data_IF_922286877847
#
_entry.id   IF_922286877847
#
_cell.length_a   1.000
_cell.length_b   1.000
_cell.length_c   1.000
_cell.angle_alpha   90.00
_cell.angle_beta   90.00
_cell.angle_gamma   90.00
#
_symmetry.space_group_name_H-M   'P 1'
#
loop_
_entity.id
_entity.type
_entity.pdbx_description
1 polymer ?
#
# COMPACT_ATOMS: atom_id res chain seq x y z
N UNK A 1 22.47 6.97 13.11
CA UNK A 1 24.64 7.34 13.37
C UNK A 1 24.62 8.59 12.93
N UNK A 2 24.68 9.17 11.38
CA UNK A 2 24.73 10.50 11.18
C UNK A 2 24.18 11.63 12.37
N UNK A 3 22.83 11.12 13.01
CA UNK A 3 22.27 11.93 14.06
C UNK A 3 23.28 11.84 15.08
N UNK A 4 23.30 11.09 15.39
CA UNK A 4 24.44 10.74 17.07
C UNK A 4 25.69 11.53 16.49
N UNK A 5 26.12 11.56 15.27
CA UNK A 5 27.32 12.19 14.81
C UNK A 5 27.50 13.70 15.18
N UNK A 6 26.41 14.00 14.81
CA UNK A 6 26.07 15.58 15.09
C UNK A 6 25.59 15.94 16.19
N UNK A 7 25.36 15.13 16.51
CA UNK A 7 25.17 15.60 18.48
C UNK A 7 26.79 15.62 19.03
N UNK A 8 27.13 14.99 18.88
CA UNK A 8 28.65 15.01 18.95
C UNK A 8 29.73 16.15 18.58
N UNK A 9 29.48 16.59 17.54
CA UNK A 9 29.81 18.01 16.85
C UNK A 9 29.46 19.39 17.47
N UNK A 10 30.57 19.54 18.02
CA UNK A 10 30.84 21.22 18.43
C UNK A 10 30.66 22.04 17.80
N UNK A 11 30.92 21.39 16.24
CA UNK A 11 30.51 22.82 15.37
C UNK A 11 29.29 23.26 14.72
N UNK A 12 28.47 22.06 15.49
CA UNK A 12 27.33 22.38 14.80
C UNK A 12 26.54 22.95 15.50
N UNK A 13 25.43 23.97 15.43
CA UNK A 13 24.70 25.22 16.46
C UNK A 13 23.31 23.67 16.85
N UNK A 14 23.29 23.90 17.72
CA UNK A 14 22.34 23.01 18.77
C UNK A 14 21.20 24.07 19.67
N UNK A 15 20.60 23.26 19.36
CA UNK A 15 19.56 23.11 20.80
C UNK A 15 18.86 21.85 21.25
N UNK A 16 19.31 21.65 22.53
CA UNK A 16 18.30 20.88 23.54
C UNK A 16 17.24 20.80 23.99
N UNK A 17 16.34 19.92 24.09
CA UNK A 17 14.89 20.13 24.35
C UNK A 17 14.33 18.74 25.26
N UNK A 18 13.81 18.60 25.86
CA UNK A 18 13.45 17.45 26.66
C UNK A 18 12.45 16.05 25.78
N UNK A 19 12.84 15.00 25.73
CA UNK A 19 12.19 14.33 24.48
C UNK A 19 11.17 14.12 25.05
N UNK A 20 10.56 14.32 26.48
CA UNK A 20 9.48 14.25 26.94
C UNK A 20 8.34 15.63 26.66
N UNK A 21 8.86 16.50 25.94
CA UNK A 21 8.00 17.67 25.77
C UNK A 21 8.28 17.97 23.99
N UNK A 22 8.90 16.88 23.37
CA UNK A 22 9.27 16.57 21.72
C UNK A 22 8.16 15.43 21.66
N UNK A 23 8.14 14.87 22.43
CA UNK A 23 7.21 13.60 22.33
C UNK A 23 5.36 14.06 22.56
N UNK A 24 5.03 14.97 23.95
CA UNK A 24 4.05 15.55 24.15
C UNK A 24 3.51 16.47 22.87
N UNK A 25 4.23 17.36 22.43
CA UNK A 25 3.85 17.86 21.35
C UNK A 25 3.62 17.36 20.20
N UNK A 26 3.80 16.49 19.76
CA UNK A 26 3.82 15.60 19.11
C UNK A 26 2.67 14.81 18.93
N UNK A 27 2.33 14.22 20.14
CA UNK A 27 0.71 13.46 20.32
C UNK A 27 0.17 14.96 20.44
N UNK A 28 -0.23 15.88 20.92
CA UNK A 28 -0.96 16.95 20.79
C UNK A 28 -1.26 17.63 19.76
N UNK A 29 -0.39 17.46 18.83
CA UNK A 29 -0.25 17.81 17.14
C UNK A 29 -1.29 16.97 16.02
N UNK A 30 -0.61 15.34 16.71
CA UNK A 30 -1.77 14.64 15.98
C UNK A 30 -3.21 14.28 16.77
N UNK A 31 -3.41 14.87 17.72
CA UNK A 31 -4.76 14.88 18.02
C UNK A 31 -5.72 15.87 17.45
N UNK A 32 -5.04 16.64 17.48
CA UNK A 32 -5.50 17.91 17.25
C UNK A 32 -6.15 18.68 16.04
N UNK A 33 -4.92 18.02 15.31
CA UNK A 33 -5.24 18.07 13.37
C UNK A 33 -5.31 17.22 12.66
N UNK A 34 -4.86 16.13 13.23
CA UNK A 34 -4.74 14.67 12.60
C UNK A 34 -3.98 14.78 11.47
N UNK A 35 -2.97 15.61 11.27
CA UNK A 35 -2.06 15.89 10.19
C UNK A 35 -0.24 15.12 10.41
N UNK A 36 -0.27 15.05 11.53
CA UNK A 36 0.76 14.07 11.42
C UNK A 36 0.89 12.56 11.73
N UNK A 37 1.17 11.96 10.61
CA UNK A 37 1.75 10.70 10.36
C UNK A 37 2.59 9.96 11.02
N UNK A 38 2.61 8.59 11.73
CA UNK A 38 3.26 7.79 12.36
C UNK A 38 3.64 6.59 11.14
N UNK A 39 4.75 6.41 11.09
CA UNK A 39 5.21 5.49 10.01
C UNK A 39 5.99 4.76 10.88
N UNK A 40 5.81 2.85 10.98
CA UNK A 40 6.57 2.09 11.49
C UNK A 40 7.96 1.67 10.22
N UNK A 41 8.82 2.27 10.34
CA UNK A 41 9.68 1.77 8.99
C UNK A 41 9.96 0.18 9.26
N UNK A 42 10.63 -0.21 10.37
CA UNK A 42 11.02 -1.11 10.15
C UNK A 42 9.62 -2.29 10.55
N UNK A 43 8.74 -2.11 10.26
CA UNK A 43 6.97 -2.81 9.78
C UNK A 43 6.81 -2.68 8.10
N UNK A 44 6.81 -1.60 7.85
CA UNK A 44 7.37 -1.72 6.48
C UNK A 44 8.43 -2.59 5.82
N UNK A 45 9.54 -2.11 6.24
CA UNK A 45 10.38 -3.29 5.18
C UNK A 45 10.41 -4.57 6.14
N UNK A 46 10.13 -4.92 7.37
CA UNK A 46 9.37 -6.65 7.34
C UNK A 46 8.40 -7.13 6.60
N UNK A 47 7.52 -6.37 6.68
CA UNK A 47 5.79 -7.12 6.48
C UNK A 47 5.96 -6.70 4.56
N UNK A 48 6.46 -5.48 4.02
CA UNK A 48 6.36 -4.81 3.00
C UNK A 48 7.02 -5.78 1.80
N UNK A 49 6.55 -5.74 0.40
CA UNK A 49 6.91 -6.07 -0.84
C UNK A 49 8.46 -6.11 -0.85
N UNK A 50 8.96 -5.21 -0.36
CA UNK A 50 10.68 -5.10 -0.65
C UNK A 50 11.78 -5.68 -0.10
N UNK A 51 12.69 -6.05 -0.37
CA UNK A 51 13.74 -6.56 0.62
C UNK A 51 14.59 -5.44 0.61
N UNK A 52 14.71 -5.56 2.64
CA UNK A 52 15.25 -4.54 2.91
C UNK A 52 16.56 -4.28 2.48
N UNK A 53 17.60 -5.43 2.63
CA UNK A 53 19.04 -4.73 1.77
C UNK A 53 19.17 -4.48 0.64
N UNK A 54 18.41 -4.62 -0.18
CA UNK A 54 18.45 -4.29 -1.41
C UNK A 54 17.89 -2.96 -1.78
N UNK A 55 16.17 -2.69 -1.42
CA UNK A 55 15.27 -1.68 -1.47
C UNK A 55 15.00 -1.32 -0.27
N UNK A 56 15.76 -0.66 0.30
CA UNK A 56 14.88 -0.12 2.05
C UNK A 56 13.78 1.07 1.75
N UNK A 57 12.57 0.86 2.41
CA UNK A 57 11.78 1.54 2.81
C UNK A 57 12.14 2.45 3.86
N UNK A 58 12.17 3.80 3.63
CA UNK A 58 12.72 4.78 4.54
C UNK A 58 11.27 5.97 5.05
N UNK A 59 10.60 5.85 3.79
CA UNK A 59 9.14 7.14 3.90
C UNK A 59 8.31 6.32 3.58
N UNK A 60 6.87 7.45 3.29
CA UNK A 60 5.97 6.79 2.71
C UNK A 60 5.42 7.93 2.36
N UNK A 61 4.06 7.95 1.66
CA UNK A 61 3.47 8.82 0.81
C UNK A 61 2.28 9.74 1.98
N UNK A 62 1.94 10.87 1.49
CA UNK A 62 1.43 11.48 2.07
C UNK A 62 0.51 11.26 3.15
N UNK A 63 -0.94 10.05 2.64
CA UNK A 63 -1.82 9.39 3.15
C UNK A 63 -1.10 8.12 3.75
N UNK A 64 -0.08 7.83 3.91
CA UNK A 64 0.86 6.99 4.79
C UNK A 64 0.81 4.99 4.08
N UNK A 65 -0.24 5.16 2.82
CA UNK A 65 -0.55 3.93 2.56
C UNK A 65 0.27 3.25 1.75
N UNK A 66 0.80 3.91 0.74
CA UNK A 66 2.47 3.19 -0.17
C UNK A 66 3.80 3.59 0.71
N UNK A 67 4.23 2.29 0.75
CA UNK A 67 5.88 2.00 1.28
C UNK A 67 6.57 1.94 0.01
N UNK A 68 7.37 2.82 -0.74
CA UNK A 68 8.03 2.32 -1.66
C UNK A 68 9.64 2.65 -1.18
N UNK A 69 10.73 2.66 -1.68
CA UNK A 69 12.21 2.68 -2.27
C UNK A 69 12.37 4.12 -2.72
N UNK A 70 12.97 4.56 -2.11
CA UNK A 70 13.81 6.21 -3.05
C UNK A 70 14.95 6.33 -2.66
N UNK A 71 15.48 7.14 -3.23
CA UNK A 71 16.76 7.54 -3.28
C UNK A 71 16.48 9.44 -3.61
N UNK A 72 17.41 9.89 -2.62
CA UNK A 72 17.89 11.39 -2.85
C UNK A 72 18.23 11.84 -4.37
N UNK A 73 18.01 12.89 -4.56
CA UNK A 73 18.19 13.59 -6.13
C UNK A 73 19.39 14.58 -5.61
N UNK A 74 20.49 14.53 -6.48
CA UNK A 74 21.43 16.07 -6.47
C UNK A 74 20.87 17.22 -7.24
N UNK A 75 20.01 16.36 -8.37
CA UNK A 75 19.58 17.82 -9.19
C UNK A 75 17.79 17.25 -9.44
N UNK A 76 17.55 17.96 -10.60
CA UNK A 76 16.10 17.28 -10.87
C UNK A 76 16.53 16.57 -11.74
N UNK A 77 17.37 16.55 -12.70
CA UNK A 77 17.93 15.76 -13.74
C UNK A 77 18.67 14.80 -13.39
N UNK A 78 19.31 14.66 -11.94
CA UNK A 78 19.96 13.29 -11.54
C UNK A 78 19.01 11.83 -11.95
N UNK A 79 19.67 11.12 -13.21
CA UNK A 79 19.11 9.70 -13.14
C UNK A 79 19.45 8.78 -12.31
N UNK A 80 19.78 9.08 -11.21
CA UNK A 80 20.59 7.85 -9.74
C UNK A 80 19.71 8.16 -8.68
N UNK A 81 18.63 9.18 -8.79
CA UNK A 81 17.37 9.71 -7.85
C UNK A 81 16.60 9.05 -8.34
N UNK A 82 15.59 8.59 -7.07
CA UNK A 82 14.30 7.88 -7.40
C UNK A 82 13.00 8.28 -6.53
N UNK A 83 12.04 9.40 -7.17
CA UNK A 83 10.69 10.00 -6.94
C UNK A 83 9.63 8.81 -6.95
N UNK A 84 9.17 7.95 -5.94
CA UNK A 84 8.10 6.77 -6.10
C UNK A 84 6.95 7.91 -6.51
N UNK A 85 6.23 7.00 -7.18
CA UNK A 85 4.45 7.01 -7.83
C UNK A 85 3.61 6.52 -6.94
N UNK A 86 2.63 7.20 -7.25
CA UNK A 86 1.52 6.25 -6.60
C UNK A 86 0.30 6.34 -7.71
N UNK A 87 -0.07 4.98 -8.24
CA UNK A 87 -1.29 5.11 -8.79
C UNK A 87 -2.14 4.11 -8.55
N UNK A 88 -3.23 4.70 -8.31
CA UNK A 88 -4.27 4.41 -7.56
C UNK A 88 -5.63 3.59 -7.97
N UNK A 89 -6.20 2.44 -7.41
CA UNK A 89 -7.75 2.53 -8.00
C UNK A 89 -7.89 1.59 -7.06
N UNK A 90 -10.08 1.69 -6.70
CA UNK A 90 -10.47 0.61 -5.35
C UNK A 90 -11.01 -0.17 -5.99
N UNK A 91 -11.50 -1.58 -5.31
CA UNK A 91 -12.48 -2.58 -5.84
C UNK A 91 -13.67 -2.48 -5.18
N UNK A 92 -14.49 -2.17 -5.36
CA UNK A 92 -15.96 -2.03 -4.84
C UNK A 92 -16.48 -3.11 -4.07
N UNK A 93 -16.23 -3.41 -2.76
CA UNK A 93 -16.81 -4.65 -2.56
C UNK A 93 -18.12 -4.87 -2.24
N UNK A 94 -18.77 -3.18 -1.73
CA UNK A 94 -20.17 -3.40 -1.79
C UNK A 94 -20.92 -3.55 -2.99
N UNK A 95 -20.35 -3.79 -3.69
CA UNK A 95 -21.47 -4.30 -5.24
C UNK A 95 -20.86 -5.50 -5.94
N UNK A 96 -20.01 -5.86 -5.51
CA UNK A 96 -19.56 -7.59 -5.71
C UNK A 96 -20.67 -8.35 -4.98
N UNK A 97 -21.23 -9.36 -5.82
CA UNK A 97 -22.27 -10.45 -5.97
C UNK A 97 -21.65 -11.62 -4.73
N UNK A 98 -20.65 -11.84 -4.96
CA UNK A 98 -20.15 -13.26 -4.11
C UNK A 98 -18.38 -12.77 -4.56
N UNK A 99 -17.56 -13.79 -3.74
CA UNK A 99 -16.00 -14.34 -4.22
C UNK A 99 -15.48 -14.27 -5.52
N UNK A 100 -16.91 -14.85 -6.67
CA UNK A 100 -16.76 -14.98 -7.90
C UNK A 100 -16.18 -14.21 -8.70
N UNK A 101 -16.64 -13.29 -8.70
CA UNK A 101 -16.35 -11.72 -9.37
C UNK A 101 -14.65 -11.09 -9.01
N UNK A 102 -13.96 -11.39 -8.02
CA UNK A 102 -13.28 -11.18 -7.55
C UNK A 102 -11.69 -10.93 -8.49
N UNK A 103 -11.62 -12.44 -8.67
CA UNK A 103 -10.72 -12.45 -9.96
C UNK A 103 -10.88 -11.62 -11.51
N UNK A 104 -11.75 -11.50 -11.86
CA UNK A 104 -12.07 -10.50 -12.47
C UNK A 104 -12.38 -9.00 -12.73
N UNK A 105 -12.67 -8.57 -11.54
CA UNK A 105 -12.22 -7.06 -11.09
C UNK A 105 -10.98 -6.56 -10.85
N UNK A 106 -10.23 -7.51 -9.98
CA UNK A 106 -9.05 -7.57 -9.73
C UNK A 106 -7.82 -7.13 -10.92
N UNK A 107 -7.95 -8.36 -11.96
CA UNK A 107 -7.12 -8.50 -13.24
C UNK A 107 -7.42 -7.38 -13.86
N UNK A 108 -8.62 -6.78 -14.27
CA UNK A 108 -9.07 -5.33 -14.80
C UNK A 108 -8.51 -4.33 -14.22
N UNK A 109 -8.69 -4.37 -13.12
CA UNK A 109 -7.36 -3.48 -12.29
C UNK A 109 -6.22 -3.12 -12.83
N UNK A 110 -5.51 -4.16 -12.36
CA UNK A 110 -4.03 -4.61 -12.27
C UNK A 110 -3.96 -3.88 -13.76
N UNK A 111 -4.55 -4.65 -14.95
CA UNK A 111 -3.73 -4.04 -16.21
C UNK A 111 -4.58 -2.74 -16.75
N UNK A 112 -5.56 -2.03 -16.18
CA UNK A 112 -6.24 -1.10 -16.46
C UNK A 112 -4.80 0.42 -15.64
N UNK A 113 -4.39 -0.15 -14.68
CA UNK A 113 -3.20 0.34 -13.70
C UNK A 113 -1.72 0.57 -14.67
N UNK A 114 -1.55 -0.57 -15.30
CA UNK A 114 -0.03 -0.94 -15.48
C UNK A 114 0.00 -0.44 -16.73
N UNK A 115 -1.72 -0.14 -18.13
CA UNK A 115 -1.31 0.45 -19.12
C UNK A 115 -0.93 1.89 -18.80
N UNK A 116 -1.75 2.68 -17.76
CA UNK A 116 -2.30 3.84 -17.39
C UNK A 116 -0.67 4.25 -16.98
N UNK A 117 0.90 3.93 -16.43
CA UNK A 117 1.94 3.82 -16.36
C UNK A 117 2.64 4.12 -17.58
N UNK A 118 1.93 3.50 -18.71
CA UNK A 118 2.88 3.38 -20.14
C UNK A 118 2.08 4.82 -20.33
N UNK A 119 1.03 5.54 -20.52
CA UNK A 119 0.29 6.53 -20.98
C UNK A 119 1.06 7.86 -20.85
N UNK A 120 0.98 8.04 -19.25
CA UNK A 120 0.94 8.77 -18.83
C UNK A 120 2.46 9.64 -18.74
N UNK A 121 2.77 10.92 -18.74
CA UNK A 121 4.14 11.82 -18.91
C UNK A 121 4.44 11.61 -18.02
N UNK A 122 5.50 12.00 -17.64
CA UNK A 122 6.69 11.91 -16.59
C UNK A 122 6.95 13.23 -16.07
N UNK A 123 7.47 14.40 -15.84
CA UNK A 123 7.58 15.98 -15.35
C UNK A 123 9.07 15.44 -14.97
N UNK A 124 9.38 14.77 -14.22
CA UNK A 124 10.71 14.65 -13.86
C UNK A 124 11.20 13.00 -14.00
N UNK A 125 12.41 12.80 -14.36
CA UNK A 125 13.20 11.81 -14.95
C UNK A 125 13.39 10.89 -13.84
N UNK A 126 13.74 11.22 -12.78
CA UNK A 126 13.96 10.22 -11.06
C UNK A 126 12.70 9.47 -11.17
N UNK A 127 11.21 10.32 -11.57
CA UNK A 127 9.75 9.67 -11.19
C UNK A 127 9.31 8.62 -12.38
N UNK A 128 9.84 8.84 -13.82
CA UNK A 128 9.75 7.76 -14.79
C UNK A 128 10.78 6.71 -14.74
N UNK A 129 11.98 7.04 -14.15
CA UNK A 129 12.84 5.55 -13.94
C UNK A 129 12.64 4.72 -12.81
N UNK A 130 11.64 5.91 -11.88
CA UNK A 130 11.80 4.49 -10.14
C UNK A 130 10.46 4.24 -10.79
N UNK A 131 9.68 4.64 -11.46
CA UNK A 131 8.50 4.15 -11.64
C UNK A 131 8.29 3.03 -12.80
N UNK A 132 9.24 3.19 -13.86
CA UNK A 132 9.13 1.94 -14.97
C UNK A 132 9.77 0.90 -14.42
N UNK A 133 11.14 1.12 -13.41
CA UNK A 133 11.77 -0.02 -12.85
C UNK A 133 10.78 -1.02 -11.84
N UNK A 134 9.65 -0.27 -11.64
CA UNK A 134 9.04 -1.32 -10.14
C UNK A 134 7.83 -1.36 -10.65
N UNK A 135 7.06 -0.73 -11.85
CA UNK A 135 5.52 -0.70 -11.61
C UNK A 135 4.72 -0.45 -10.96
N UNK A 136 4.90 0.19 -10.04
CA UNK A 136 4.32 -0.12 -8.49
C UNK A 136 2.56 0.48 -8.80
N UNK A 137 1.35 -0.03 -7.94
CA UNK A 137 0.28 0.02 -8.29
C UNK A 137 -0.21 0.16 -6.25
N UNK A 138 -1.50 0.88 -6.20
CA UNK A 138 -1.81 0.72 -4.99
C UNK A 138 -3.78 0.71 -5.34
N UNK A 139 -4.26 -0.76 -5.30
CA UNK A 139 -5.46 -1.16 -5.03
C UNK A 139 -6.27 -0.91 -3.93
N UNK A 140 -6.68 -0.26 -3.33
CA UNK A 140 -7.95 -0.24 -2.45
C UNK A 140 -8.85 -1.03 -2.04
N UNK A 141 -9.64 -0.54 -1.59
CA UNK A 141 -11.27 -1.38 -0.80
C UNK A 141 -11.77 -0.02 -0.92
N UNK A 142 -12.89 -0.02 -1.02
CA UNK A 142 -14.42 1.04 -1.19
C UNK A 142 -15.56 0.53 -0.85
N UNK A 143 -16.35 0.58 -0.32
CA UNK A 143 -17.65 0.47 0.20
C UNK A 143 -17.63 -0.42 1.03
N UNK A 144 -16.64 -0.97 1.93
CA UNK A 144 -16.70 -1.85 3.06
C UNK A 144 -17.63 -1.81 4.28
N UNK A 145 -18.18 -0.23 4.82
CA UNK A 145 -19.03 -0.23 5.57
C UNK A 145 -20.42 -1.06 5.40
N UNK A 146 -20.46 -0.64 3.83
CA UNK A 146 -21.83 -1.46 3.50
C UNK A 146 -21.99 -2.68 3.04
N UNK A 147 -20.42 -3.11 2.60
CA UNK A 147 -20.31 -5.24 2.48
C UNK A 147 -20.88 -5.45 4.09
N UNK A 148 -20.24 -5.00 5.07
CA UNK A 148 -20.18 -5.22 6.33
C UNK A 148 -22.34 -5.37 6.81
N UNK A 149 -22.43 -4.62 6.64
CA UNK A 149 -23.91 -4.38 6.40
C UNK A 149 -24.47 -5.38 5.68
N UNK A 150 -24.64 -5.79 4.22
CA UNK A 150 -24.72 -6.74 3.52
C UNK A 150 -24.71 -7.99 3.96
N UNK A 151 -23.74 -8.28 4.78
CA UNK A 151 -23.57 -9.56 5.11
C UNK A 151 -23.48 -9.52 6.47
N UNK A 152 -24.78 -9.02 7.29
CA UNK A 152 -24.90 -9.06 8.43
C UNK A 152 -23.72 -8.69 9.51
N UNK A 153 -23.07 -8.31 9.16
CA UNK A 153 -21.76 -7.59 10.51
C UNK A 153 -21.92 -6.14 10.26
N UNK A 154 -20.87 -6.14 11.68
CA UNK A 154 -20.26 -4.70 11.91
C UNK A 154 -19.31 -4.23 12.34
N UNK A 155 -19.02 -2.92 12.29
CA UNK A 155 -17.51 -2.75 13.01
C UNK A 155 -16.93 -3.12 14.10
N UNK A 156 -18.16 -3.32 15.22
CA UNK A 156 -18.06 -3.35 16.92
C UNK A 156 -17.69 -4.75 17.08
N UNK A 157 -18.84 -5.65 16.32
CA UNK A 157 -18.96 -7.56 16.01
C UNK A 157 -18.26 -7.82 15.01
N UNK A 158 -17.25 -8.22 14.11
CA UNK A 158 -17.32 -8.15 12.85
C UNK A 158 -16.90 -9.91 12.74
N UNK A 159 -17.89 -10.30 11.65
CA UNK A 159 -17.54 -11.56 11.23
C UNK A 159 -16.17 -11.25 10.35
N UNK A 160 -14.57 -11.94 11.44
CA UNK A 160 -13.52 -11.75 11.19
C UNK A 160 -13.22 -12.73 10.01
N UNK A 161 -13.77 -14.22 10.12
CA UNK A 161 -13.27 -15.43 9.43
C UNK A 161 -13.88 -14.97 7.92
N UNK A 162 -15.12 -14.04 8.07
CA UNK A 162 -15.57 -13.87 6.33
C UNK A 162 -14.59 -12.46 5.71
N UNK A 163 -13.93 -11.49 6.53
CA UNK A 163 -13.34 -10.60 6.33
C UNK A 163 -11.92 -11.13 5.99
N UNK A 164 -11.29 -12.06 6.58
CA UNK A 164 -9.96 -12.69 6.25
C UNK A 164 -10.21 -13.77 4.79
N UNK A 165 -11.27 -14.07 4.29
CA UNK A 165 -11.60 -14.31 3.03
C UNK A 165 -11.66 -14.04 1.78
N UNK A 166 -12.52 -12.76 2.27
CA UNK A 166 -12.66 -12.01 1.19
C UNK A 166 -10.72 -11.23 1.11
N UNK A 167 -10.38 -11.08 1.95
CA UNK A 167 -9.07 -10.01 2.07
C UNK A 167 -7.92 -10.83 1.32
N UNK A 168 -8.06 -12.38 1.98
CA UNK A 168 -7.30 -13.30 0.62
C UNK A 168 -7.47 -13.56 -0.35
N UNK A 169 -8.54 -13.59 -1.31
CA UNK A 169 -9.49 -13.46 -2.53
C UNK A 169 -9.03 -12.11 -2.94
N UNK A 170 -9.16 -11.07 -2.25
CA UNK A 170 -8.59 -9.65 -2.98
C UNK A 170 -7.17 -9.78 -3.21
N UNK A 171 -6.08 -10.22 -2.32
CA UNK A 171 -5.03 -9.97 -2.53
C UNK A 171 -4.59 -10.80 -3.34
N UNK A 172 -5.48 -12.10 -2.98
CA UNK A 172 -4.46 -13.83 -4.45
C UNK A 172 -4.92 -13.00 -5.58
N UNK A 173 -5.65 -12.26 -5.96
CA UNK A 173 -6.20 -11.76 -7.23
C UNK A 173 -5.31 -10.72 -8.10
N UNK A 174 -4.91 -9.72 -6.96
CA UNK A 174 -4.15 -9.03 -7.46
C UNK A 174 -2.72 -9.54 -7.88
N UNK A 175 -2.22 -10.32 -7.05
CA UNK A 175 -0.88 -11.11 -6.88
C UNK A 175 -0.84 -11.81 -8.34
N UNK A 176 -1.87 -12.80 -8.73
CA UNK A 176 -1.93 -13.41 -9.27
C UNK A 176 -2.05 -12.56 -10.80
N UNK A 177 -2.55 -11.45 -11.02
CA UNK A 177 -3.53 -10.94 -12.41
C UNK A 177 -1.76 -10.39 -12.71
N UNK A 178 -0.86 -10.00 -11.72
CA UNK A 178 0.46 -8.91 -11.80
C UNK A 178 1.32 -10.08 -12.27
N UNK A 179 1.32 -11.59 -12.46
CA UNK A 179 1.96 -12.69 -12.00
C UNK A 179 1.52 -13.33 -13.98
N UNK A 180 0.73 -12.99 -13.50
CA UNK A 180 -0.26 -13.72 -15.10
C UNK A 180 0.31 -12.50 -16.45
N UNK A 181 0.19 -11.24 -16.05
CA UNK A 181 0.74 -10.01 -16.59
C UNK A 181 2.31 -9.62 -16.39
N UNK A 182 2.96 -10.96 -16.23
CA UNK A 182 4.75 -10.59 -16.23
C UNK A 182 4.95 -11.72 -16.87
N UNK A 183 3.67 -12.94 -17.17
CA UNK A 183 4.13 -13.74 -18.28
C UNK A 183 3.85 -13.25 -19.70
N UNK A 184 2.64 -12.44 -20.03
CA UNK A 184 2.16 -11.97 -21.07
C UNK A 184 3.29 -10.76 -21.45
N UNK A 185 4.00 -9.70 -20.97
CA UNK A 185 4.58 -8.58 -20.96
C UNK A 185 5.93 -8.42 -20.62
N UNK A 186 6.19 -9.34 -19.98
CA UNK A 186 7.56 -9.52 -19.06
C UNK A 186 7.27 -8.92 -17.45
N UNK A 187 8.22 -9.55 -16.78
CA UNK A 187 8.68 -9.20 -15.34
C UNK A 187 9.12 -7.56 -15.55
N UNK A 188 9.32 -6.89 -14.38
CA UNK A 188 9.75 -6.02 -13.78
C UNK A 188 11.43 -6.11 -13.94
N UNK A 189 11.98 -4.60 -14.09
CA UNK A 189 13.72 -4.85 -14.68
C UNK A 189 14.11 -4.71 -12.59
N UNK A 190 13.42 -4.22 -12.01
CA UNK A 190 13.32 -4.31 -9.83
C UNK A 190 12.86 -5.51 -9.58
N UNK A 191 12.67 -6.93 -10.02
CA UNK A 191 11.61 -7.68 -9.44
C UNK A 191 13.17 -8.71 -8.21
N UNK A 192 14.05 -8.50 -8.77
CA UNK A 192 15.19 -8.45 -7.78
C UNK A 192 14.87 -8.18 -5.97
N UNK A 193 14.71 -7.21 -6.39
CA UNK A 193 14.44 -6.33 -4.94
C UNK A 193 13.14 -6.19 -4.49
N UNK A 194 12.22 -7.40 -5.05
CA UNK A 194 10.82 -7.47 -4.62
C UNK A 194 11.00 -9.24 -3.62
N UNK A 195 10.24 -9.06 -2.43
CA UNK A 195 9.50 -10.75 -1.74
C UNK A 195 9.16 -11.32 -2.82
N UNK A 196 8.09 -10.99 -3.84
CA UNK A 196 7.41 -11.68 -4.94
C UNK A 196 8.63 -12.84 -5.60
N UNK A 197 9.98 -11.70 -6.03
CA UNK A 197 10.74 -12.61 -6.95
C UNK A 197 11.38 -13.73 -6.20
N UNK A 198 11.39 -13.62 -4.86
CA UNK A 198 12.01 -14.59 -3.81
C UNK A 198 10.39 -15.92 -3.52
N UNK A 199 8.95 -15.46 -4.78
CA UNK A 199 8.16 -16.35 -4.26
C UNK A 199 7.26 -16.05 -2.48
N UNK A 200 8.28 -15.33 -2.19
CA UNK A 200 7.27 -14.41 -0.82
C UNK A 200 6.09 -13.73 -0.76
N UNK A 201 4.86 -14.25 -0.36
CA UNK A 201 3.40 -13.34 -0.75
C UNK A 201 3.27 -12.89 0.85
N UNK A 202 2.32 -12.03 0.98
CA UNK A 202 2.33 -11.25 2.24
C UNK A 202 1.43 -11.90 2.80
N UNK A 203 0.90 -12.81 2.88
CA UNK A 203 0.04 -14.14 4.11
C UNK A 203 1.11 -14.83 4.44
N UNK A 204 2.77 -14.82 4.24
CA UNK A 204 3.82 -15.42 5.13
C UNK A 204 4.65 -14.29 5.87
N UNK A 205 4.54 -12.95 5.57
CA UNK A 205 5.09 -11.65 6.08
C UNK A 205 4.53 -11.00 6.90
N UNK A 206 2.97 -10.82 7.30
CA UNK A 206 1.78 -10.10 8.34
C UNK A 206 2.70 -10.63 9.20
N UNK A 207 2.21 -9.68 10.71
CA UNK A 207 2.45 -9.72 11.78
C UNK A 207 1.49 -10.85 12.27
N UNK A 208 2.30 -12.19 12.57
CA UNK A 208 1.69 -13.31 13.15
C UNK A 208 0.82 -12.91 14.89
N UNK A 209 1.00 -11.86 15.56
CA UNK A 209 -0.05 -11.46 16.60
C UNK A 209 -1.33 -11.37 16.49
N UNK A 210 -2.28 -11.19 15.03
CA UNK A 210 -3.33 -11.14 14.35
C UNK A 210 -3.89 -12.33 14.67
N UNK A 211 -3.42 -13.99 14.26
CA UNK A 211 -3.56 -15.35 14.25
C UNK A 211 -4.39 -14.98 16.17
N UNK A 212 -4.25 -14.15 16.89
CA UNK A 212 -4.74 -14.48 18.40
C UNK A 212 -6.41 -14.01 17.83
N UNK A 213 -6.91 -13.36 17.18
CA UNK A 213 -8.06 -12.92 16.28
C UNK A 213 -8.94 -13.22 15.48
N UNK A 214 -8.15 -13.94 14.87
CA UNK A 214 -8.60 -15.01 13.88
C UNK A 214 -7.43 -15.55 12.66
N UNK A 215 -7.44 -17.01 12.95
CA UNK A 215 -6.41 -17.79 12.66
C UNK A 215 -6.70 -17.59 10.74
N UNK A 216 -5.94 -17.07 9.96
CA UNK A 216 -5.44 -17.44 8.58
C UNK A 216 -5.43 -18.68 8.19
N UNK A 217 -6.72 -18.58 7.00
CA UNK A 217 -6.35 -20.33 6.34
C UNK A 217 -6.33 -19.80 4.77
N UNK A 218 -5.32 -20.56 4.40
CA UNK A 218 -4.87 -20.60 2.65
C UNK A 218 -6.05 -20.91 1.75
N UNK A 219 -7.14 -20.28 1.16
CA UNK A 219 -8.21 -21.09 0.48
C UNK A 219 -7.39 -21.11 -0.63
N UNK A 220 -6.68 -20.45 -1.39
CA UNK A 220 -6.42 -20.28 -2.46
C UNK A 220 -4.95 -20.50 -2.70
N UNK A 221 -4.89 -21.11 -4.11
CA UNK A 221 -4.05 -21.67 -4.60
C UNK A 221 -2.47 -21.15 -4.25
N UNK A 222 -2.08 -20.63 -3.12
CA UNK A 222 -0.90 -19.64 -2.78
C UNK A 222 0.32 -20.68 -3.19
N UNK A 223 0.25 -22.13 -3.33
CA UNK A 223 1.14 -22.85 -3.39
C UNK A 223 1.66 -22.31 -4.96
N UNK A 224 0.85 -22.76 -5.80
CA UNK A 224 0.89 -23.09 -7.18
C UNK A 224 1.66 -21.17 -7.37
N UNK A 225 1.04 -20.02 -7.19
CA UNK A 225 1.20 -18.98 -7.29
C UNK A 225 2.48 -18.19 -7.20
N UNK A 226 2.92 -18.78 -5.69
CA UNK A 226 4.63 -18.87 -5.36
C UNK A 226 5.68 -19.61 -6.32
N UNK A 227 4.79 -20.77 -6.79
CA UNK A 227 5.56 -21.08 -7.63
C UNK A 227 6.03 -20.70 -8.87
N UNK A 228 4.71 -19.35 -9.69
CA UNK A 228 4.84 -19.18 -10.90
C UNK A 228 5.89 -17.59 -10.82
N UNK A 229 5.36 -17.20 -9.46
CA UNK A 229 6.47 -15.57 -8.99
C UNK A 229 7.77 -15.76 -9.41
N UNK A 230 8.28 -17.14 -8.35
CA UNK A 230 9.85 -17.72 -8.62
C UNK A 230 10.13 -17.59 -10.08
N UNK A 231 9.57 -18.36 -10.96
CA UNK A 231 9.70 -19.14 -12.37
C UNK A 231 9.49 -18.01 -13.18
N UNK A 232 8.79 -16.84 -13.17
CA UNK A 232 8.55 -16.36 -14.09
C UNK A 232 8.32 -14.35 -13.30
N UNK A 233 8.52 -14.15 -12.20
CA UNK A 233 8.64 -12.90 -11.51
C UNK A 233 7.12 -12.15 -11.47
N UNK A 234 7.11 -10.81 -11.17
CA UNK A 234 6.00 -10.34 -11.43
C UNK A 234 5.88 -8.98 -11.97
N UNK A 235 4.73 -8.22 -12.50
CA UNK A 235 4.80 -7.26 -13.37
C UNK A 235 4.75 -5.55 -12.62
N UNK A 236 4.68 -5.70 -11.18
CA UNK A 236 4.45 -5.06 -10.21
C UNK A 236 4.50 -5.45 -8.83
N UNK A 237 5.29 -4.04 -8.59
CA UNK A 237 6.14 -3.85 -7.05
C UNK A 237 5.68 -4.15 -6.15
N UNK A 238 4.43 -3.59 -5.96
CA UNK A 238 3.25 -3.43 -5.08
C UNK A 238 2.10 -3.40 -6.00
N UNK A 239 0.94 -3.96 -5.15
CA UNK A 239 -0.48 -4.11 -5.62
C UNK A 239 -1.32 -3.49 -4.47
N UNK A 240 -1.86 -3.70 -3.47
CA UNK A 240 -2.66 -3.62 -2.54
C UNK A 240 -1.98 -1.91 -2.13
N UNK A 241 -2.65 -1.19 -1.82
CA UNK A 241 -2.67 0.40 -0.76
C UNK A 241 -4.38 0.55 -0.37
N UNK A 242 -4.68 0.70 0.96
CA UNK A 242 -5.78 1.00 1.64
C UNK A 242 -5.76 2.68 1.69
N UNK A 243 -5.89 3.26 0.59
CA UNK A 243 -6.15 4.82 0.62
C UNK A 243 -7.32 5.76 0.85
N UNK A 244 -7.65 6.82 1.26
CA UNK A 244 -8.87 7.22 1.41
C UNK A 244 -9.31 7.35 -0.01
N UNK A 245 -9.96 7.41 -0.70
CA UNK A 245 -10.53 6.89 -1.92
C UNK A 245 -12.13 7.97 -2.16
N UNK A 246 -12.15 9.57 -1.42
CA UNK A 246 -12.93 10.29 -1.61
C UNK A 246 -13.91 10.32 -2.59
N UNK A 247 -13.21 10.79 -3.78
CA UNK A 247 -13.59 11.38 -5.36
C UNK A 247 -14.30 10.10 -5.69
N UNK A 248 -13.82 9.07 -6.25
CA UNK A 248 -13.86 7.46 -6.26
C UNK A 248 -15.45 6.59 -5.59
N UNK A 249 -15.22 6.97 -4.14
CA UNK A 249 -16.30 6.94 -3.13
C UNK A 249 -17.39 7.33 -4.05
N UNK A 250 -17.63 8.91 -3.92
CA UNK A 250 -18.32 10.27 -4.33
C UNK A 250 -18.71 9.28 -5.55
N UNK A 251 -18.24 9.22 -7.14
CA UNK A 251 -18.78 9.05 -7.64
C UNK A 251 -19.49 7.73 -8.12
N UNK A 252 -18.92 6.40 -7.51
CA UNK A 252 -19.45 5.25 -7.22
C UNK A 252 -20.72 5.24 -6.10
N UNK A 253 -20.93 6.41 -5.79
CA UNK A 253 -22.26 6.36 -4.84
C UNK A 253 -22.14 5.00 -3.11
N UNK A 254 -20.67 5.16 -3.05
CA UNK A 254 -20.29 4.31 -2.28
C UNK A 254 -19.42 4.86 -0.56
N UNK A 255 -18.74 3.96 0.31
CA UNK A 255 -18.60 4.14 1.75
C UNK A 255 -16.91 4.27 1.06
N UNK A 256 -16.56 5.35 1.74
CA UNK A 256 -14.79 5.71 1.76
C UNK A 256 -14.13 4.45 2.53
N UNK A 257 -13.56 4.01 1.34
CA UNK A 257 -12.18 2.95 2.85
C UNK A 257 -12.86 1.51 2.90
N UNK A 258 -12.43 1.65 3.68
CA UNK A 258 -12.66 0.68 5.17
C UNK A 258 -12.90 1.11 6.70
N UNK A 259 -12.79 2.64 6.75
CA UNK A 259 -13.02 3.07 7.62
C UNK A 259 -14.06 2.86 8.57
N UNK A 260 -15.16 3.08 9.32
CA UNK A 260 -16.43 3.47 9.87
C UNK A 260 -16.70 4.92 9.16
N UNK A 261 -18.19 5.09 8.79
CA UNK A 261 -18.51 6.02 9.00
C UNK A 261 -18.39 6.99 9.67
N UNK A 262 -18.05 8.24 9.44
CA UNK A 262 -18.02 9.43 11.24
C UNK A 262 -19.89 9.66 11.47
N UNK A 263 -20.61 9.78 10.30
CA UNK A 263 -21.65 10.00 10.81
C UNK A 263 -22.56 9.34 9.46
N UNK A 264 -24.42 9.22 9.82
CA UNK A 264 -25.08 8.79 8.80
C UNK A 264 -25.02 10.19 7.60
N UNK A 265 -24.55 11.38 8.08
CA UNK A 265 -25.20 12.71 7.49
C UNK A 265 -23.75 13.46 7.70
N UNK A 266 -22.68 13.69 6.61
CA UNK A 266 -21.29 14.65 7.17
C UNK A 266 -21.33 15.56 5.98
N UNK A 267 -21.46 17.41 6.23
CA UNK A 267 -21.09 18.14 5.42
C UNK A 267 -19.76 18.46 5.89
N UNK A 268 -18.95 18.75 4.58
CA UNK A 268 -18.00 19.05 4.09
C UNK A 268 -17.72 20.67 3.99
N UNK A 269 -17.03 21.57 4.33
CA UNK A 269 -16.83 22.83 3.95
C UNK A 269 -15.56 22.76 3.01
N UNK A 270 -15.62 23.12 1.53
CA UNK A 270 -14.40 23.37 1.71
C UNK A 270 -14.60 25.44 1.64
N UNK A 271 -12.69 25.47 1.78
CA UNK A 271 -12.44 26.94 2.43
C UNK A 271 -12.26 27.77 0.96
N UNK A 272 -13.47 27.94 0.55
CA UNK A 272 -13.10 28.95 -0.83
C UNK A 272 -14.62 29.86 -0.26
#
# INVERSE_FOLDING_TARGET
>A
ELYEKAERMTSIRKKSIPAIDLFSSFVTERKDTGRIYLMNVDHANTHGSFIEDVAPIKQSNLCCEINLPTKPLLDINDPTGEISLCTLSAVNWGILKDLSEMNNVCDLAVRGLDELLDYQEYPVLAAELSTMKRRPLGIGIINFAYWLVKHDTNYQDPNLELVDEWAEAWSYSLIKASADLAIEKGKISGNEETKYGLGITPNQTYKKEVDELVKHKERQDWKGLRKQLKETGIRNSTLMALMPAETSAQISNSTNGIEPPRSYVSIKQSKH
#
